data_IF_636652034281
#
_entry.id   IF_636652034281
#
_cell.length_a   1.000
_cell.length_b   1.000
_cell.length_c   1.000
_cell.angle_alpha   90.00
_cell.angle_beta   90.00
_cell.angle_gamma   90.00
#
_symmetry.space_group_name_H-M   'P 1'
#
loop_
_entity.id
_entity.type
_entity.pdbx_description
1 polymer ?
#
# COMPACT_ATOMS: atom_id res chain seq x y z
N UNK A 1 -9.37 1.33 10.99
CA UNK A 1 -8.74 0.34 10.50
C UNK A 1 -6.88 0.38 10.21
N UNK A 2 -6.47 -0.51 9.39
CA UNK A 2 -5.03 -0.40 9.14
C UNK A 2 -4.98 -0.12 7.97
N UNK A 3 -3.65 1.03 7.50
CA UNK A 3 -3.37 0.60 6.08
C UNK A 3 -3.45 -0.32 5.33
N UNK A 4 -3.15 -1.28 5.42
CA UNK A 4 -2.85 -2.46 4.85
C UNK A 4 -4.33 -2.98 4.27
N UNK A 5 -5.14 -3.03 5.53
CA UNK A 5 -6.34 -3.84 5.38
C UNK A 5 -6.72 -2.84 4.31
N UNK A 6 -6.98 -1.43 4.54
CA UNK A 6 -7.57 -0.47 3.53
C UNK A 6 -6.99 -0.61 2.23
N UNK A 7 -6.01 -0.98 1.84
CA UNK A 7 -5.43 -1.13 0.42
C UNK A 7 -6.00 -2.40 0.04
N UNK A 8 -5.36 -3.34 0.84
CA UNK A 8 -6.39 -4.95 0.14
C UNK A 8 -7.79 -4.88 -0.13
N UNK A 9 -8.43 -4.46 0.86
CA UNK A 9 -10.03 -4.04 0.34
C UNK A 9 -10.10 -3.12 -0.62
N UNK A 10 -9.61 -2.08 -0.61
CA UNK A 10 -9.61 -1.40 -2.20
C UNK A 10 -9.40 -2.21 -3.42
N UNK A 11 -8.23 -2.77 -3.31
CA UNK A 11 -7.61 -3.88 -4.38
C UNK A 11 -8.62 -4.79 -4.97
N UNK A 12 -9.48 -5.06 -3.70
CA UNK A 12 -10.40 -6.25 -3.84
C UNK A 12 -11.57 -5.79 -4.79
N UNK A 13 -12.29 -4.36 -4.26
CA UNK A 13 -13.13 -3.26 -5.16
C UNK A 13 -12.98 -3.32 -6.25
N UNK A 14 -11.39 -3.08 -6.81
CA UNK A 14 -10.97 -3.06 -8.32
C UNK A 14 -11.25 -4.29 -8.76
N UNK A 15 -10.72 -5.65 -8.30
CA UNK A 15 -10.70 -6.45 -9.07
C UNK A 15 -12.25 -6.90 -9.57
N UNK A 16 -13.37 -6.81 -8.24
CA UNK A 16 -14.79 -7.19 -8.55
C UNK A 16 -15.48 -5.90 -9.76
N UNK A 17 -14.82 -4.74 -9.98
CA UNK A 17 -15.30 -3.79 -11.05
C UNK A 17 -14.43 -4.15 -12.49
N UNK A 18 -13.36 -4.47 -12.39
CA UNK A 18 -12.52 -5.54 -13.59
C UNK A 18 -13.39 -6.07 -14.03
N UNK A 19 -13.86 -7.60 -12.93
CA UNK A 19 -14.59 -8.52 -13.60
C UNK A 19 -15.57 -8.55 -14.18
N UNK A 20 -16.35 -7.15 -13.53
CA UNK A 20 -17.67 -6.68 -14.25
C UNK A 20 -17.67 -5.26 -14.55
N UNK A 21 -16.56 -5.17 -15.80
CA UNK A 21 -16.70 -3.66 -15.67
C UNK A 21 -17.87 -2.89 -16.53
N UNK A 22 -17.85 -1.80 -16.10
CA UNK A 22 -18.99 -0.83 -17.06
C UNK A 22 -18.55 -0.68 -18.14
N UNK A 23 -19.43 -0.27 -19.20
CA UNK A 23 -19.31 -0.49 -21.01
C UNK A 23 -18.32 0.71 -21.14
N UNK A 24 -17.46 1.73 -20.24
CA UNK A 24 -16.97 2.61 -20.71
C UNK A 24 -15.41 2.26 -20.30
N UNK A 25 -15.24 1.43 -19.81
CA UNK A 25 -13.75 1.10 -19.54
C UNK A 25 -13.02 -0.05 -20.65
N UNK A 26 -11.92 0.81 -20.62
CA UNK A 26 -10.89 0.16 -22.01
C UNK A 26 -10.50 -0.70 -21.89
N UNK A 27 -9.85 -1.71 -21.23
CA UNK A 27 -9.52 -2.65 -20.69
C UNK A 27 -9.25 -3.57 -19.87
N UNK A 28 -10.30 -4.45 -19.12
CA UNK A 28 -10.52 -5.31 -17.99
C UNK A 28 -9.27 -6.07 -17.67
N UNK A 29 -8.07 -6.64 -18.91
CA UNK A 29 -7.01 -7.69 -18.57
C UNK A 29 -6.19 -6.37 -17.89
N UNK A 30 -5.84 -5.61 -18.30
CA UNK A 30 -5.28 -4.57 -17.91
C UNK A 30 -5.44 -4.35 -16.25
N UNK A 31 -6.18 -3.85 -15.88
CA UNK A 31 -7.26 -3.44 -14.73
C UNK A 31 -6.82 -4.65 -13.38
N UNK A 32 -6.85 -6.31 -14.41
CA UNK A 32 -6.55 -7.15 -13.50
C UNK A 32 -5.34 -7.40 -12.89
N UNK A 33 -4.58 -6.83 -14.05
CA UNK A 33 -2.95 -7.21 -13.67
C UNK A 33 -2.30 -6.11 -13.02
N UNK A 34 -2.98 -4.78 -13.27
CA UNK A 34 -2.61 -4.14 -11.69
C UNK A 34 -3.15 -4.38 -10.48
N UNK A 35 -4.47 -4.66 -10.63
CA UNK A 35 -4.33 -5.25 -8.95
C UNK A 35 -3.72 -6.76 -8.31
N UNK A 36 -2.75 -6.98 -9.78
CA UNK A 36 -2.36 -8.00 -9.18
C UNK A 36 -0.77 -7.62 -8.56
N UNK A 37 -0.06 -6.57 -9.88
CA UNK A 37 0.81 -5.98 -9.00
C UNK A 37 0.91 -5.10 -7.74
N UNK A 38 -0.41 -4.56 -7.32
CA UNK A 38 -0.58 -3.72 -6.76
C UNK A 38 -0.51 -4.51 -5.25
N UNK A 39 -1.29 -5.81 -5.23
CA UNK A 39 -1.20 -6.79 -4.40
C UNK A 39 0.51 -7.46 -3.94
N UNK A 40 1.33 -7.29 -4.83
CA UNK A 40 2.52 -7.78 -4.97
C UNK A 40 3.15 -6.64 -4.47
N UNK A 41 3.28 -5.17 -4.45
CA UNK A 41 3.93 -4.12 -4.04
C UNK A 41 3.25 -4.28 -2.38
N UNK A 42 2.32 -4.71 -1.98
CA UNK A 42 1.50 -4.77 -0.43
C UNK A 42 2.73 -5.46 0.19
N UNK A 43 3.18 -6.49 -0.63
CA UNK A 43 3.90 -7.83 0.22
C UNK A 43 4.83 -7.64 -0.02
N UNK A 44 5.77 -7.11 -0.68
CA UNK A 44 7.14 -6.17 -0.94
C UNK A 44 7.54 -5.34 -0.06
N UNK A 45 6.29 -3.81 0.62
CA UNK A 45 6.29 -3.31 1.58
C UNK A 45 6.50 -3.96 2.89
N UNK A 46 5.83 -4.99 2.86
CA UNK A 46 6.21 -5.91 4.17
C UNK A 46 7.58 -6.28 4.32
N UNK A 47 8.23 -6.78 3.41
CA UNK A 47 9.59 -7.50 3.59
C UNK A 47 10.38 -5.85 3.67
N UNK A 48 9.85 -5.12 3.08
CA UNK A 48 10.88 -3.48 3.04
C UNK A 48 11.11 -3.85 4.54
N UNK A 49 9.65 -3.23 5.45
CA UNK A 49 9.49 -3.13 6.88
C UNK A 49 10.55 -4.11 7.56
N UNK A 50 10.46 -5.33 7.30
CA UNK A 50 10.94 -6.48 8.01
C UNK A 50 12.49 -6.59 7.95
N UNK A 51 13.44 -5.77 6.45
CA UNK A 51 14.87 -5.70 6.30
C UNK A 51 15.01 -4.40 7.21
N UNK A 52 14.18 -3.39 7.36
CA UNK A 52 14.90 -2.10 7.70
C UNK A 52 14.99 -2.47 9.23
N UNK A 53 13.89 -3.31 9.94
CA UNK A 53 13.92 -3.41 11.87
C UNK A 53 15.06 -4.47 11.81
N UNK A 54 15.34 -5.49 10.63
CA UNK A 54 17.18 -6.14 10.69
C UNK A 54 18.10 -5.32 10.84
N UNK A 55 17.88 -4.40 9.94
CA UNK A 55 19.18 -3.01 9.87
C UNK A 55 18.78 -2.60 11.61
N UNK A 56 17.81 -1.91 11.76
CA UNK A 56 17.75 -1.05 13.12
C UNK A 56 18.00 -2.35 14.32
N UNK A 57 17.75 -3.53 14.23
CA UNK A 57 18.39 -4.18 15.17
C UNK A 57 19.81 -4.63 14.91
N UNK A 58 20.20 -4.56 14.18
CA UNK A 58 21.97 -4.78 14.05
C UNK A 58 22.61 -3.26 14.27
N UNK A 59 22.13 -2.01 14.46
CA UNK A 59 22.71 -1.02 14.92
C UNK A 59 22.47 -0.67 16.06
N UNK A 60 23.44 0.21 16.48
CA UNK A 60 22.94 0.84 18.10
C UNK A 60 21.69 1.06 18.16
N UNK A 61 20.87 0.60 19.39
CA UNK A 61 19.20 0.74 19.76
C UNK A 61 18.77 2.13 20.05
N UNK A 62 18.22 2.73 19.00
CA UNK A 62 17.11 3.85 19.61
C UNK A 62 17.15 4.76 17.86
N UNK A 63 18.21 5.15 17.62
CA UNK A 63 18.65 5.93 16.08
C UNK A 63 17.25 6.26 15.23
N UNK A 64 16.62 5.30 15.16
CA UNK A 64 14.93 5.46 14.15
C UNK A 64 14.12 6.03 14.87
N UNK A 65 13.89 5.85 16.19
CA UNK A 65 12.79 6.74 16.88
C UNK A 65 13.60 7.82 17.71
N UNK A 66 14.61 8.21 17.44
CA UNK A 66 15.10 9.64 17.59
C UNK A 66 15.17 10.47 16.10
N UNK A 67 14.89 9.62 14.98
CA UNK A 67 15.14 10.47 13.52
C UNK A 67 13.56 10.92 12.99
N UNK A 68 12.48 9.61 13.07
CA UNK A 68 11.42 10.57 13.06
C UNK A 68 11.15 9.80 11.95
N UNK A 69 12.21 9.09 10.94
CA UNK A 69 12.02 8.46 9.72
C UNK A 69 11.05 7.57 9.88
N UNK A 70 10.20 7.24 9.05
CA UNK A 70 9.25 6.28 8.73
C UNK A 70 9.76 5.43 7.86
N UNK A 71 9.35 3.69 8.20
CA UNK A 71 9.69 2.66 7.53
C UNK A 71 9.48 2.94 5.96
N UNK A 72 10.54 2.03 5.08
CA UNK A 72 9.85 2.04 3.88
C UNK A 72 9.06 1.42 3.20
N UNK A 73 8.16 0.22 4.00
CA UNK A 73 7.54 -0.22 3.82
C UNK A 73 6.18 0.77 3.77
N UNK A 74 6.29 1.21 5.20
CA UNK A 74 5.11 2.13 5.77
C UNK A 74 5.01 3.42 4.33
N UNK A 75 6.43 4.50 3.71
CA UNK A 75 6.25 5.07 2.62
C UNK A 75 5.51 4.12 1.41
N UNK A 76 5.98 3.17 1.16
CA UNK A 76 5.42 3.00 -0.23
C UNK A 76 4.28 2.37 -0.12
N UNK A 77 3.42 2.11 1.31
CA UNK A 77 2.14 1.79 1.38
C UNK A 77 1.23 2.89 1.33
N UNK A 78 1.87 4.38 1.65
CA UNK A 78 1.12 5.60 1.58
C UNK A 78 1.00 5.91 0.50
N UNK A 79 2.06 6.13 0.02
CA UNK A 79 2.18 6.49 -1.69
C UNK A 79 1.12 5.62 -2.48
N UNK A 80 1.21 4.50 -2.18
CA UNK A 80 0.02 3.21 -2.89
C UNK A 80 -1.63 3.69 -2.05
N UNK A 81 -1.67 4.39 -1.71
CA UNK A 81 -2.88 4.52 -0.52
C UNK A 81 -3.27 5.94 -1.24
N UNK A 82 -2.41 6.60 -1.46
CA UNK A 82 -2.40 8.06 -2.61
C UNK A 82 -4.04 8.30 -3.73
N UNK A 83 -3.77 6.97 -4.67
CA UNK A 83 -4.41 6.26 -5.59
C UNK A 83 -6.20 6.61 -4.63
N UNK A 84 -6.16 6.21 -3.88
CA UNK A 84 -7.73 6.25 -3.23
C UNK A 84 -8.06 7.37 -1.99
N UNK A 85 -7.08 8.32 -2.13
CA UNK A 85 -7.52 10.00 -1.44
C UNK A 85 -8.62 10.25 -1.05
N UNK A 86 -9.66 10.38 -2.84
CA UNK A 86 -10.93 10.39 -2.75
C UNK A 86 -12.09 9.68 -1.79
N UNK A 87 -11.49 8.29 -1.61
CA UNK A 87 -12.83 7.65 -0.80
C UNK A 87 -12.99 7.81 0.28
N UNK A 88 -14.09 7.21 0.89
CA UNK A 88 -14.91 7.80 2.32
C UNK A 88 -13.87 6.79 3.48
N UNK A 89 -13.30 5.91 2.97
CA UNK A 89 -12.54 5.51 4.24
C UNK A 89 -11.39 5.78 4.15
N UNK A 90 -10.94 6.73 3.48
CA UNK A 90 -9.09 7.36 3.65
C UNK A 90 -9.18 7.84 4.77
N UNK A 91 -8.29 7.59 5.43
CA UNK A 91 -7.86 8.42 6.72
C UNK A 91 -6.64 9.10 5.79
N UNK A 92 -6.90 10.68 6.31
CA UNK A 92 -5.96 11.66 5.51
C UNK A 92 -4.50 11.75 6.24
N UNK A 93 -4.11 11.32 7.75
CA UNK A 93 -3.40 10.96 8.20
C UNK A 93 -2.54 10.13 7.58
N UNK A 94 -2.87 9.88 6.29
CA UNK A 94 -1.95 8.89 5.24
C UNK A 94 -1.11 9.66 4.21
N UNK A 95 -1.59 10.73 4.32
CA UNK A 95 -1.02 11.72 3.11
C UNK A 95 0.64 12.02 3.68
N UNK A 96 1.41 12.00 2.52
CA UNK A 96 2.94 12.09 2.89
C UNK A 96 3.23 13.74 3.59
#
# INVERSE_FOLDING_TARGET
MTLTTFLLARITEDVNDAVSPPPTLPDPARLLAECVAKRQIVALAHEATGLDQTVDMERETGARSDSGVQYVGDRILRALALVYDGHPDFDPAWRL
#
